data_IF_605474967355
#
_entry.id   IF_605474967355
#
_cell.length_a   1.000
_cell.length_b   1.000
_cell.length_c   1.000
_cell.angle_alpha   90.00
_cell.angle_beta   90.00
_cell.angle_gamma   90.00
#
_symmetry.space_group_name_H-M   'P 1'
#
loop_
_entity.id
_entity.type
_entity.pdbx_description
1 polymer ?
#
# COMPACT_ATOMS: atom_id res chain seq x y z
N UNK A 1 25.85 2.44 -46.82
CA UNK A 1 25.30 3.71 -46.93
C UNK A 1 24.40 4.29 -47.78
N UNK A 2 23.29 4.41 -47.37
CA UNK A 2 22.58 5.00 -48.83
C UNK A 2 22.75 6.66 -47.78
N UNK A 3 22.61 8.12 -48.52
CA UNK A 3 22.40 9.32 -48.82
C UNK A 3 21.52 9.81 -49.36
N UNK A 4 20.33 10.03 -48.84
CA UNK A 4 19.07 11.05 -49.80
C UNK A 4 19.25 12.16 -49.20
N UNK A 5 19.64 13.24 -49.75
CA UNK A 5 19.74 14.39 -49.78
C UNK A 5 18.83 15.03 -50.84
N UNK A 6 18.26 16.45 -50.34
CA UNK A 6 17.64 16.87 -50.80
C UNK A 6 15.69 16.81 -51.39
N UNK A 7 14.92 17.48 -50.54
CA UNK A 7 14.27 18.82 -51.18
C UNK A 7 13.14 19.98 -50.59
N UNK A 8 14.09 21.05 -50.67
CA UNK A 8 13.63 22.16 -50.01
C UNK A 8 12.35 22.63 -51.18
N UNK A 9 11.26 23.22 -49.91
CA UNK A 9 10.76 24.19 -50.86
C UNK A 9 10.08 25.33 -50.17
N UNK A 10 10.06 26.66 -50.41
CA UNK A 10 9.72 27.68 -49.39
C UNK A 10 8.71 28.02 -49.64
N UNK A 11 7.89 28.55 -48.35
CA UNK A 11 7.30 29.67 -47.93
C UNK A 11 6.40 30.44 -49.23
N UNK A 12 5.04 30.64 -49.25
CA UNK A 12 4.11 31.69 -49.33
C UNK A 12 3.49 32.29 -47.93
N UNK A 13 3.55 33.68 -47.70
CA UNK A 13 2.90 34.44 -46.79
C UNK A 13 1.84 34.98 -47.54
N UNK A 14 0.53 34.93 -46.54
CA UNK A 14 0.01 36.04 -46.70
C UNK A 14 -0.98 36.16 -45.78
N UNK A 15 -0.87 37.64 -45.27
CA UNK A 15 -1.10 38.85 -43.83
C UNK A 15 -2.60 38.29 -44.16
N UNK A 16 -3.44 38.40 -43.06
CA UNK A 16 -4.59 39.32 -42.90
C UNK A 16 -4.80 39.05 -41.30
N UNK A 17 -4.78 40.79 -40.99
CA UNK A 17 -4.66 41.21 -39.34
C UNK A 17 -6.62 41.34 -39.46
N UNK A 18 -7.26 41.27 -39.09
CA UNK A 18 -8.33 42.13 -38.89
C UNK A 18 -8.43 41.88 -36.88
N UNK A 19 -8.63 43.77 -36.63
CA UNK A 19 -8.71 44.43 -35.64
C UNK A 19 -9.47 45.61 -35.96
N UNK A 20 -10.85 45.31 -35.16
CA UNK A 20 -12.15 46.86 -35.28
C UNK A 20 -12.33 46.87 -33.99
N UNK A 21 -11.66 47.75 -33.67
CA UNK A 21 -12.37 48.77 -32.10
C UNK A 21 -13.55 49.48 -32.76
N UNK A 22 -14.08 49.99 -31.27
CA UNK A 22 -14.91 51.23 -31.47
C UNK A 22 -16.35 51.06 -31.93
N UNK A 23 -17.38 51.42 -30.41
CA UNK A 23 -17.39 52.26 -30.20
C UNK A 23 -18.26 51.93 -28.58
N UNK A 24 -17.96 53.07 -27.73
CA UNK A 24 -18.65 53.31 -26.44
C UNK A 24 -19.73 54.12 -26.89
N UNK A 25 -21.04 53.80 -25.94
CA UNK A 25 -21.88 54.94 -25.43
C UNK A 25 -23.16 54.56 -24.47
N UNK A 26 -23.05 54.34 -22.92
CA UNK A 26 -24.17 54.23 -22.02
C UNK A 26 -24.28 55.93 -21.81
N UNK A 27 -25.54 55.73 -21.30
CA UNK A 27 -26.10 55.38 -20.01
C UNK A 27 -27.95 55.24 -19.80
N UNK A 28 -27.93 54.65 -18.95
CA UNK A 28 -29.42 54.84 -17.84
C UNK A 28 -30.22 53.39 -17.30
N UNK A 29 -29.96 53.02 -16.27
CA UNK A 29 -30.84 52.82 -15.28
C UNK A 29 -30.50 52.27 -14.09
N UNK A 30 -31.08 52.58 -12.89
CA UNK A 30 -30.71 52.71 -11.28
C UNK A 30 -31.01 51.61 -10.67
N UNK A 31 -29.95 51.25 -9.64
CA UNK A 31 -29.88 50.91 -8.31
C UNK A 31 -30.50 49.66 -7.55
N UNK A 32 -30.31 48.52 -7.32
CA UNK A 32 -30.02 49.05 -5.48
C UNK A 32 -28.48 48.42 -5.17
N UNK A 33 -27.82 48.98 -4.57
CA UNK A 33 -26.75 48.64 -3.44
C UNK A 33 -27.10 48.07 -2.01
N UNK A 34 -26.67 46.81 -2.20
CA UNK A 34 -26.86 46.40 -0.77
C UNK A 34 -25.47 46.66 -0.20
N UNK A 35 -25.45 47.08 1.07
CA UNK A 35 -24.52 47.78 1.95
C UNK A 35 -23.99 46.87 2.12
N UNK A 36 -22.16 46.93 3.21
CA UNK A 36 -21.53 46.28 3.94
C UNK A 36 -22.22 46.44 5.27
N UNK A 37 -22.18 45.06 5.87
CA UNK A 37 -22.20 45.17 7.71
C UNK A 37 -21.02 44.40 7.48
N UNK A 38 -19.59 45.26 8.22
CA UNK A 38 -18.65 45.07 8.98
C UNK A 38 -19.46 44.17 10.15
N UNK A 39 -18.41 42.87 10.67
CA UNK A 39 -18.26 42.72 11.93
C UNK A 39 -17.16 42.29 12.38
N UNK A 40 -16.62 43.30 12.81
CA UNK A 40 -15.14 43.12 13.92
C UNK A 40 -15.53 42.06 14.80
N UNK A 41 -14.38 41.15 15.03
CA UNK A 41 -13.91 39.90 16.25
C UNK A 41 -12.68 40.34 16.09
N UNK A 42 -11.70 40.60 16.99
CA UNK A 42 -10.31 40.29 17.34
C UNK A 42 -10.47 39.06 18.15
N UNK A 43 -9.78 37.92 17.68
CA UNK A 43 -9.71 36.92 18.61
C UNK A 43 -8.82 35.34 17.77
N UNK A 44 -8.24 35.94 16.98
CA UNK A 44 -7.65 34.97 16.37
C UNK A 44 -5.91 34.98 16.12
N UNK A 45 -5.64 35.56 17.25
CA UNK A 45 -3.68 35.70 17.79
C UNK A 45 -3.40 35.29 19.26
N UNK A 46 -4.71 34.55 19.61
CA UNK A 46 -4.24 33.93 20.70
C UNK A 46 -4.12 32.15 20.77
N UNK A 47 -4.69 31.77 19.66
CA UNK A 47 -4.53 30.40 19.60
C UNK A 47 -3.47 29.52 18.59
N UNK A 48 -2.58 30.50 18.17
CA UNK A 48 -1.42 29.93 17.54
C UNK A 48 -0.29 29.89 18.57
N UNK A 49 -0.42 30.20 20.30
CA UNK A 49 0.64 30.14 20.80
C UNK A 49 0.48 28.84 21.99
N UNK A 50 -0.82 28.03 21.67
CA UNK A 50 -1.41 27.14 22.26
C UNK A 50 -1.19 25.91 21.32
N UNK A 51 -1.31 25.74 20.30
CA UNK A 51 -1.40 24.67 19.37
C UNK A 51 0.25 24.20 19.11
N UNK A 52 1.37 25.17 19.43
CA UNK A 52 2.68 24.67 19.27
C UNK A 52 2.95 24.02 21.10
N UNK A 53 2.43 24.33 21.82
CA UNK A 53 2.78 23.72 23.15
C UNK A 53 2.81 22.45 23.48
N UNK A 54 1.08 22.16 22.42
CA UNK A 54 0.93 20.32 22.23
C UNK A 54 1.93 19.48 21.64
N UNK A 55 2.38 19.74 20.30
CA UNK A 55 3.23 18.85 19.42
C UNK A 55 4.84 18.53 19.95
N UNK A 56 4.97 19.33 21.36
CA UNK A 56 6.07 19.12 21.12
C UNK A 56 5.83 18.06 23.16
N UNK A 57 4.95 18.16 23.64
CA UNK A 57 4.57 17.04 24.70
C UNK A 57 4.33 15.86 24.19
N UNK A 58 4.04 15.30 22.91
CA UNK A 58 3.74 14.23 22.41
C UNK A 58 4.30 13.54 21.38
N UNK A 59 5.65 14.07 21.15
CA UNK A 59 6.40 13.39 20.70
C UNK A 59 7.91 13.03 21.87
N UNK A 60 7.71 13.37 23.27
CA UNK A 60 8.71 12.66 24.46
C UNK A 60 7.69 11.61 24.79
N UNK A 61 6.35 11.14 24.76
CA UNK A 61 6.04 9.85 25.30
C UNK A 61 5.70 8.79 24.11
N UNK A 62 6.21 8.86 22.55
CA UNK A 62 6.47 8.02 21.91
C UNK A 62 7.84 7.04 22.38
N UNK A 63 9.01 6.91 23.19
CA UNK A 63 9.76 6.23 23.45
C UNK A 63 9.71 5.03 24.86
N UNK A 64 8.63 5.22 24.98
CA UNK A 64 8.03 3.84 26.12
C UNK A 64 6.93 3.27 25.43
N UNK A 65 6.76 2.54 25.26
CA UNK A 65 5.19 1.93 24.96
C UNK A 65 5.16 0.67 23.91
N UNK A 66 6.01 0.09 23.79
CA UNK A 66 5.32 -1.54 22.84
C UNK A 66 6.25 -2.41 23.17
N UNK A 67 5.13 -3.15 23.59
CA UNK A 67 5.28 -4.33 24.61
C UNK A 67 5.35 -5.12 25.65
N UNK A 68 4.66 -4.65 27.17
CA UNK A 68 4.27 -5.47 28.17
C UNK A 68 3.10 -5.71 28.39
N UNK A 69 2.47 -6.39 27.24
CA UNK A 69 1.13 -7.25 28.13
C UNK A 69 1.41 -8.44 28.44
N UNK A 70 2.12 -8.34 29.41
CA UNK A 70 2.40 -10.15 29.77
C UNK A 70 1.30 -10.64 30.81
N UNK A 71 0.05 -11.20 30.68
CA UNK A 71 -0.39 -11.45 31.24
C UNK A 71 0.01 -12.05 32.87
N UNK A 72 0.23 -11.62 33.87
CA UNK A 72 0.72 -12.47 34.95
C UNK A 72 -0.06 -13.63 35.14
N UNK A 73 -0.30 -14.39 34.88
CA UNK A 73 -1.07 -15.38 36.40
C UNK A 73 -0.22 -15.62 37.62
N UNK A 74 -1.60 -14.65 38.77
CA UNK A 74 -1.39 -14.36 40.08
C UNK A 74 -0.66 -16.24 40.61
N UNK A 75 0.09 -16.94 40.09
CA UNK A 75 0.59 -17.64 41.28
C UNK A 75 0.44 -17.33 42.82
N UNK A 76 -0.81 -18.16 43.23
CA UNK A 76 -0.86 -18.20 44.46
C UNK A 76 0.17 -19.01 45.24
N UNK A 77 1.10 -18.35 46.01
CA UNK A 77 2.42 -19.07 46.59
C UNK A 77 1.41 -19.66 48.04
N UNK A 78 1.25 -20.59 48.19
CA UNK A 78 0.71 -21.42 49.09
C UNK A 78 2.03 -21.87 50.31
N UNK A 79 2.15 -20.81 51.21
CA UNK A 79 3.36 -21.17 52.17
C UNK A 79 2.78 -21.69 52.99
N UNK A 80 3.51 -23.35 52.99
CA UNK A 80 3.65 -24.39 53.70
C UNK A 80 4.76 -24.39 54.57
N UNK A 81 5.11 -24.06 55.86
CA UNK A 81 6.23 -24.56 56.58
C UNK A 81 6.94 -25.69 55.90
N UNK A 82 8.16 -25.65 56.50
CA UNK A 82 9.29 -27.12 56.38
C UNK A 82 8.92 -27.80 57.82
N UNK A 83 8.31 -28.91 57.25
CA UNK A 83 8.69 -30.08 58.40
C UNK A 83 9.39 -31.13 57.54
N UNK A 84 10.83 -31.27 58.17
CA UNK A 84 11.63 -32.45 58.26
C UNK A 84 10.72 -33.68 58.23
N UNK A 85 10.95 -34.73 56.97
CA UNK A 85 10.56 -35.80 56.94
C UNK A 85 11.34 -36.67 55.90
N UNK A 86 12.24 -37.30 56.04
CA UNK A 86 12.93 -38.60 55.33
C UNK A 86 12.78 -39.07 53.70
N UNK A 87 13.32 -39.40 53.04
CA UNK A 87 13.23 -40.09 51.57
C UNK A 87 12.28 -41.85 51.86
N UNK A 88 11.92 -41.85 50.77
CA UNK A 88 11.16 -43.29 50.17
C UNK A 88 10.47 -43.34 48.76
N UNK A 89 11.65 -43.94 47.78
CA UNK A 89 11.26 -44.64 46.66
C UNK A 89 10.20 -43.64 45.29
N UNK A 90 10.26 -43.95 43.96
CA UNK A 90 9.63 -43.61 42.61
C UNK A 90 8.16 -44.47 42.31
N UNK A 91 7.24 -43.50 42.60
CA UNK A 91 5.88 -44.27 41.83
C UNK A 91 5.74 -43.50 40.41
N UNK A 92 6.17 -44.38 39.49
CA UNK A 92 5.52 -44.90 38.31
C UNK A 92 4.20 -43.43 37.98
N UNK A 93 4.62 -42.44 37.34
CA UNK A 93 3.45 -41.86 36.80
C UNK A 93 3.10 -43.09 35.63
N UNK A 94 1.51 -43.08 35.44
CA UNK A 94 0.89 -43.58 34.45
C UNK A 94 0.76 -41.96 34.01
N UNK A 95 1.05 -41.92 33.33
CA UNK A 95 0.69 -40.91 31.72
C UNK A 95 -0.15 -41.10 31.03
N UNK A 96 -1.62 -40.27 31.23
CA UNK A 96 -2.69 -40.44 31.02
C UNK A 96 -2.73 -39.34 29.63
N UNK A 97 -1.89 -39.69 28.69
CA UNK A 97 -2.07 -39.09 28.01
C UNK A 97 -3.19 -39.72 26.47
N UNK A 98 -4.54 -38.89 26.44
CA UNK A 98 -5.40 -39.36 25.59
C UNK A 98 -5.98 -38.24 24.86
N UNK A 99 -4.69 -37.49 24.78
CA UNK A 99 -4.76 -36.26 23.42
C UNK A 99 -3.80 -36.35 22.55
N UNK A 100 -2.81 -37.02 22.47
CA UNK A 100 -1.56 -37.15 21.75
C UNK A 100 -1.71 -37.34 20.44
N UNK A 101 -2.83 -37.49 19.76
CA UNK A 101 -2.54 -37.85 18.20
C UNK A 101 -3.20 -37.23 17.61
N UNK A 102 -3.09 -35.80 17.17
CA UNK A 102 -3.96 -34.91 16.26
C UNK A 102 -2.35 -33.60 15.35
N UNK A 103 -1.58 -33.80 16.41
CA UNK A 103 -0.50 -32.42 16.46
C UNK A 103 0.77 -32.96 14.94
N UNK A 104 0.48 -33.33 14.53
CA UNK A 104 1.47 -34.12 13.28
C UNK A 104 1.13 -33.46 11.89
N UNK A 105 -0.50 -33.51 11.33
CA UNK A 105 -0.43 -33.43 9.75
C UNK A 105 -0.51 -31.39 9.70
N UNK A 106 -1.32 -30.65 11.28
CA UNK A 106 -1.25 -29.42 11.17
C UNK A 106 0.10 -28.69 11.22
N UNK A 107 0.93 -29.05 11.57
CA UNK A 107 2.37 -28.86 11.32
C UNK A 107 3.06 -28.58 10.35
N UNK A 108 2.89 -29.78 9.37
CA UNK A 108 2.92 -29.97 7.85
C UNK A 108 2.81 -28.54 7.28
N UNK A 109 1.28 -28.52 7.09
CA UNK A 109 0.30 -27.64 6.56
C UNK A 109 1.32 -26.37 6.92
N UNK A 110 1.28 -26.06 8.10
CA UNK A 110 2.08 -24.90 8.81
C UNK A 110 3.17 -24.41 7.98
N UNK A 111 4.00 -25.53 7.98
CA UNK A 111 5.16 -25.12 7.12
C UNK A 111 5.59 -24.66 5.72
N UNK A 112 4.70 -25.80 5.13
CA UNK A 112 4.38 -25.44 3.74
C UNK A 112 4.27 -23.70 3.49
N UNK A 113 3.27 -23.30 4.01
CA UNK A 113 2.68 -22.34 3.75
C UNK A 113 3.07 -21.22 4.27
N UNK A 114 4.29 -21.55 4.97
CA UNK A 114 5.15 -20.56 5.79
C UNK A 114 6.36 -20.48 4.44
N UNK A 115 6.92 -21.11 4.34
CA UNK A 115 7.78 -21.87 3.21
C UNK A 115 6.95 -20.55 1.85
N UNK A 116 6.14 -20.66 1.72
CA UNK A 116 5.40 -20.17 0.35
C UNK A 116 5.23 -19.05 0.90
N UNK A 117 4.59 -18.59 1.85
CA UNK A 117 4.95 -16.72 2.15
C UNK A 117 6.30 -15.94 2.69
N UNK A 118 7.43 -17.00 2.82
CA UNK A 118 8.53 -16.55 2.71
C UNK A 118 9.32 -16.25 1.06
N UNK A 119 9.09 -17.49 0.89
CA UNK A 119 9.00 -17.15 -0.51
C UNK A 119 8.62 -15.88 -1.79
N UNK A 120 7.40 -15.66 -1.35
CA UNK A 120 6.70 -14.58 -1.67
C UNK A 120 7.15 -13.59 -1.57
N UNK A 121 7.62 -13.36 0.04
CA UNK A 121 8.23 -11.93 0.51
C UNK A 121 9.17 -11.74 0.10
N UNK A 122 10.37 -12.87 -0.13
CA UNK A 122 11.96 -12.45 -0.37
C UNK A 122 11.47 -12.49 -2.34
N UNK A 123 10.68 -12.32 -3.05
CA UNK A 123 10.54 -12.29 -4.28
C UNK A 123 9.80 -10.44 -4.25
N UNK A 124 9.79 -9.61 -3.57
CA UNK A 124 9.20 -8.44 -3.39
C UNK A 124 10.05 -7.64 -2.35
N UNK A 125 11.72 -7.80 -2.84
CA UNK A 125 12.78 -6.83 -1.32
C UNK A 125 12.34 -5.48 -1.24
N UNK A 126 12.49 -5.04 -0.73
CA UNK A 126 12.50 -3.03 -0.39
C UNK A 126 13.02 -1.98 -1.53
N UNK A 127 14.27 -3.05 -2.46
CA UNK A 127 14.12 -2.22 -3.71
C UNK A 127 13.40 -2.57 -4.63
N UNK A 128 12.41 -3.69 -4.85
CA UNK A 128 11.50 -3.23 -5.80
C UNK A 128 10.38 -2.24 -5.63
N UNK A 129 10.71 -1.37 -4.32
CA UNK A 129 9.98 -0.17 -4.55
C UNK A 129 10.22 0.92 -5.29
N UNK A 130 11.57 0.98 -5.83
CA UNK A 130 12.06 1.71 -6.58
C UNK A 130 12.60 1.21 -7.76
N UNK A 131 13.07 0.14 -8.38
CA UNK A 131 13.12 -0.45 -9.39
C UNK A 131 12.53 -1.16 -10.04
N UNK A 132 11.28 -1.58 -9.44
CA UNK A 132 9.89 -2.85 -9.88
C UNK A 132 10.88 -3.94 -9.44
N UNK A 133 10.16 -5.23 -9.96
CA UNK A 133 10.79 -6.47 -9.98
C UNK A 133 10.07 -7.21 -9.11
N UNK A 134 9.02 -6.81 -8.76
CA UNK A 134 7.96 -7.84 -7.95
C UNK A 134 8.22 -9.09 -8.43
N UNK A 135 8.08 -10.14 -7.56
CA UNK A 135 7.89 -11.51 -8.08
C UNK A 135 8.55 -12.12 -9.14
N UNK A 136 9.90 -11.14 -9.44
CA UNK A 136 10.79 -11.48 -10.54
C UNK A 136 11.69 -12.88 -10.46
N UNK A 137 11.86 -13.06 -9.18
CA UNK A 137 12.84 -14.16 -8.62
C UNK A 137 11.89 -15.50 -7.89
N UNK A 138 10.72 -15.33 -8.13
CA UNK A 138 9.20 -16.03 -7.83
C UNK A 138 9.23 -17.11 -8.62
N UNK A 139 9.35 -18.77 -8.34
CA UNK A 139 9.29 -19.94 -9.19
C UNK A 139 8.04 -19.65 -10.20
N UNK A 140 8.05 -20.14 -11.22
CA UNK A 140 6.82 -20.79 -11.79
C UNK A 140 5.63 -21.26 -11.01
N UNK A 141 5.44 -22.46 -9.99
CA UNK A 141 4.93 -23.13 -8.98
C UNK A 141 3.98 -21.58 -7.73
N UNK A 142 5.23 -21.32 -7.34
CA UNK A 142 4.82 -19.72 -6.57
C UNK A 142 3.88 -19.35 -7.13
N UNK A 143 4.02 -18.40 -8.48
CA UNK A 143 3.46 -17.43 -8.59
C UNK A 143 2.39 -17.87 -9.40
N UNK A 144 1.82 -19.40 -9.49
CA UNK A 144 0.68 -19.96 -10.04
C UNK A 144 -0.58 -20.18 -8.33
N UNK A 145 0.17 -20.75 -7.86
CA UNK A 145 -0.26 -20.48 -6.03
C UNK A 145 -0.30 -19.62 -5.70
N UNK A 146 0.23 -17.94 -5.50
CA UNK A 146 -0.24 -16.26 -5.27
C UNK A 146 -1.47 -16.31 -6.32
N UNK A 147 -1.34 -16.57 -7.82
CA UNK A 147 -2.39 -15.98 -8.41
C UNK A 147 -3.64 -16.56 -7.99
N UNK A 148 -3.58 -18.03 -7.92
CA UNK A 148 -4.55 -18.49 -7.59
C UNK A 148 -5.37 -17.97 -6.10
N UNK A 149 -4.74 -17.46 -5.41
CA UNK A 149 -4.98 -17.54 -3.78
C UNK A 149 -5.57 -15.82 -3.70
N UNK A 150 -4.41 -14.97 -4.50
CA UNK A 150 -5.68 -13.48 -4.95
C UNK A 150 -6.75 -13.48 -5.77
N UNK A 151 -6.86 -14.28 -6.54
CA UNK A 151 -8.15 -14.75 -7.10
C UNK A 151 -9.43 -15.65 -6.31
N UNK A 152 -9.05 -16.19 -5.37
CA UNK A 152 -9.69 -17.11 -4.65
C UNK A 152 -10.34 -15.79 -3.52
N UNK A 153 -9.39 -15.21 -2.85
CA UNK A 153 -9.02 -14.09 -1.56
C UNK A 153 -9.54 -12.95 -2.08
N UNK A 154 -9.67 -12.26 -3.52
CA UNK A 154 -10.06 -11.18 -3.79
C UNK A 154 -9.42 -9.92 -3.85
N UNK A 155 -8.05 -10.92 -4.37
CA UNK A 155 -7.49 -8.87 -4.18
C UNK A 155 -6.29 -9.25 -5.32
N UNK A 156 -6.59 -10.10 -6.84
CA UNK A 156 -5.73 -9.99 -7.67
C UNK A 156 -5.70 -9.31 -8.16
N UNK A 157 -6.16 -7.79 -8.18
CA UNK A 157 -5.54 -6.84 -8.51
C UNK A 157 -4.38 -5.75 -7.90
N UNK A 158 -4.14 -6.54 -7.07
CA UNK A 158 -3.04 -5.80 -6.06
C UNK A 158 -1.88 -6.69 -6.61
N UNK A 159 -1.56 -7.94 -6.93
CA UNK A 159 -0.96 -8.77 -7.64
C UNK A 159 -0.77 -8.22 -9.12
N UNK A 160 -1.71 -8.42 -10.09
CA UNK A 160 -1.79 -7.58 -11.36
C UNK A 160 -0.78 -6.29 -11.37
N UNK A 161 -1.53 -5.30 -10.73
CA UNK A 161 -0.77 -4.02 -10.14
C UNK A 161 0.44 -3.60 -10.12
N UNK A 162 1.02 -4.80 -8.99
CA UNK A 162 2.76 -4.65 -9.10
C UNK A 162 3.20 -5.27 -10.30
N UNK A 163 2.71 -6.32 -10.95
CA UNK A 163 3.64 -6.92 -12.04
C UNK A 163 3.60 -5.21 -13.45
N UNK A 164 2.20 -4.70 -13.32
CA UNK A 164 2.06 -3.68 -14.26
C UNK A 164 3.38 -2.33 -13.96
N UNK A 165 3.45 -2.35 -12.75
CA UNK A 165 4.56 -1.37 -12.19
C UNK A 165 5.83 -1.86 -12.77
N UNK A 166 6.35 -3.14 -12.64
CA UNK A 166 7.06 -3.75 -13.13
C UNK A 166 7.62 -3.16 -14.72
N UNK A 167 6.45 -3.07 -15.28
CA UNK A 167 6.69 -2.93 -16.89
C UNK A 167 6.73 -1.35 -16.72
N UNK A 168 6.02 -0.59 -16.05
CA UNK A 168 6.29 0.67 -16.14
C UNK A 168 7.83 1.31 -15.49
N UNK A 169 8.19 0.42 -14.70
CA UNK A 169 9.77 0.70 -14.11
C UNK A 169 10.82 0.58 -15.05
N UNK A 170 10.47 -0.23 -16.20
CA UNK A 170 11.26 -1.03 -16.93
C UNK A 170 11.19 0.19 -18.13
N UNK A 171 10.30 1.18 -18.21
CA UNK A 171 9.97 2.23 -19.40
C UNK A 171 9.31 1.28 -20.60
N UNK A 172 8.66 0.33 -20.18
CA UNK A 172 7.77 -0.76 -21.45
C UNK A 172 6.59 0.01 -21.45
N UNK A 173 5.70 0.81 -20.33
CA UNK A 173 4.52 1.20 -20.05
C UNK A 173 4.45 2.65 -19.48
N UNK A 174 3.32 3.28 -20.22
CA UNK A 174 3.30 4.85 -19.90
C UNK A 174 2.76 4.88 -18.52
N UNK A 175 2.87 6.37 -17.82
CA UNK A 175 2.16 6.71 -16.63
C UNK A 175 0.95 6.91 -16.63
N UNK A 176 -0.16 6.93 -17.37
CA UNK A 176 -1.08 6.74 -17.98
C UNK A 176 -1.86 5.60 -18.83
N UNK A 177 -1.10 4.74 -19.06
CA UNK A 177 -1.01 3.14 -19.14
C UNK A 177 -1.52 2.68 -17.57
N UNK A 178 -0.19 2.84 -16.63
CA UNK A 178 -0.14 2.44 -15.60
C UNK A 178 -1.12 2.40 -14.53
N UNK A 179 -2.41 3.74 -14.76
CA UNK A 179 -3.24 4.45 -13.82
C UNK A 179 -4.45 3.51 -14.04
N UNK A 180 -4.86 3.23 -15.13
CA UNK A 180 -6.03 2.00 -15.25
C UNK A 180 -6.02 1.07 -14.37
N UNK A 181 -4.89 0.49 -13.94
CA UNK A 181 -4.70 -0.67 -12.87
C UNK A 181 -4.70 0.03 -11.84
N UNK A 182 -4.81 1.36 -11.42
CA UNK A 182 -5.19 1.41 -9.88
C UNK A 182 -6.91 1.56 -9.57
N UNK A 183 -7.39 1.59 -10.96
CA UNK A 183 -8.97 0.81 -10.55
C UNK A 183 -9.14 -0.40 -9.98
N UNK A 184 -9.91 -0.32 -8.74
CA UNK A 184 -10.50 -1.70 -7.45
C UNK A 184 -9.33 -1.77 -6.55
N UNK A 185 -8.39 -0.89 -6.59
CA UNK A 185 -7.92 -0.88 -5.69
C UNK A 185 -8.03 -0.28 -4.16
N UNK A 186 -8.74 -0.93 -2.70
CA UNK A 186 -8.28 0.04 -1.96
C UNK A 186 -7.49 0.92 -1.07
N UNK A 187 -7.33 2.38 -1.87
CA UNK A 187 -6.45 3.23 -2.08
C UNK A 187 -6.77 4.37 -1.69
N UNK A 188 -8.09 4.45 -1.21
CA UNK A 188 -9.25 5.53 -0.48
C UNK A 188 -8.42 6.82 0.60
N UNK A 189 -7.62 5.97 1.28
CA UNK A 189 -6.06 6.67 2.04
C UNK A 189 -4.78 6.94 1.87
N UNK A 190 -4.99 6.49 0.89
CA UNK A 190 -3.41 7.41 -0.02
C UNK A 190 -3.39 8.31 -0.30
N UNK A 191 -2.29 9.60 -0.23
CA UNK A 191 -2.47 10.31 -0.31
C UNK A 191 -1.90 10.47 -1.57
N UNK A 192 -1.01 9.38 -2.39
CA UNK A 192 -0.28 9.35 -3.64
C UNK A 192 -1.43 9.06 -4.84
N UNK A 193 -2.13 7.84 -4.07
CA UNK A 193 -3.28 8.38 -5.17
C UNK A 193 -3.95 9.14 -5.50
N UNK A 194 -4.33 9.87 -4.38
CA UNK A 194 -5.31 11.30 -4.35
C UNK A 194 -4.41 12.43 -5.24
N UNK A 195 -3.15 12.18 -5.32
CA UNK A 195 -2.11 13.42 -6.06
C UNK A 195 -2.18 12.70 -7.47
N UNK A 196 -2.21 11.13 -7.79
CA UNK A 196 -2.05 10.75 -8.93
C UNK A 196 -3.95 11.04 -9.85
N UNK A 197 -4.61 10.96 -8.86
CA UNK A 197 -5.87 11.09 -9.64
C UNK A 197 -6.07 13.00 -10.38
N UNK A 198 -5.66 13.89 -9.36
CA UNK A 198 -5.45 15.48 -9.86
C UNK A 198 -4.73 15.37 -11.03
N UNK A 199 -3.04 14.60 -10.80
CA UNK A 199 -2.72 14.53 -12.60
C UNK A 199 -3.30 14.31 -13.44
N UNK A 200 -3.87 13.30 -13.16
CA UNK A 200 -4.98 12.47 -14.40
C UNK A 200 -6.15 13.70 -14.72
N UNK A 201 -6.78 14.29 -13.99
CA UNK A 201 -7.78 15.46 -14.18
C UNK A 201 -6.75 16.51 -14.84
N UNK A 202 -6.04 17.01 -14.92
CA UNK A 202 -4.70 18.01 -15.22
C UNK A 202 -4.55 17.51 -16.50
N UNK A 203 -4.21 16.24 -17.58
CA UNK A 203 -3.56 15.78 -18.17
C UNK A 203 -1.91 15.74 -17.84
N UNK A 204 -1.72 15.69 -16.86
CA UNK A 204 -0.47 16.34 -16.39
C UNK A 204 0.11 14.43 -15.95
N UNK A 205 0.19 13.49 -16.43
CA UNK A 205 0.97 11.81 -15.78
C UNK A 205 1.68 11.51 -16.90
N UNK A 206 2.21 11.83 -17.96
CA UNK A 206 2.71 11.43 -18.98
C UNK A 206 4.21 12.95 -19.10
N UNK A 207 3.37 14.16 -18.77
CA UNK A 207 4.21 15.27 -18.39
C UNK A 207 5.68 15.28 -17.70
N UNK A 208 6.28 15.84 -18.70
CA UNK A 208 8.31 15.66 -18.43
C UNK A 208 8.38 16.20 -17.16
N UNK A 209 7.89 17.44 -16.91
CA UNK A 209 8.25 18.61 -15.75
C UNK A 209 7.79 17.68 -14.67
N UNK A 210 7.07 16.73 -14.59
CA UNK A 210 6.42 16.10 -13.04
C UNK A 210 6.75 14.61 -13.69
N UNK A 211 7.57 13.99 -14.03
CA UNK A 211 7.65 12.66 -14.19
C UNK A 211 8.03 12.36 -13.29
N UNK A 212 9.24 12.85 -12.29
CA UNK A 212 9.65 12.36 -10.83
C UNK A 212 8.63 12.35 -9.77
N UNK A 213 7.66 13.13 -9.92
CA UNK A 213 7.04 13.59 -9.09
C UNK A 213 5.89 11.97 -9.14
N UNK A 214 5.18 11.83 -10.53
CA UNK A 214 4.43 10.84 -10.65
C UNK A 214 5.29 9.75 -10.33
N UNK A 215 6.49 9.34 -11.20
CA UNK A 215 7.09 8.16 -10.80
C UNK A 215 7.20 8.29 -9.30
N UNK A 216 7.52 9.29 -8.39
CA UNK A 216 7.47 8.50 -7.06
C UNK A 216 5.96 8.37 -6.39
N UNK A 217 5.23 8.94 -6.65
CA UNK A 217 3.78 8.68 -6.23
C UNK A 217 3.30 6.91 -6.35
N UNK A 218 3.86 6.86 -7.88
CA UNK A 218 3.10 5.02 -8.25
C UNK A 218 3.84 4.37 -7.08
N UNK A 219 5.73 4.85 -6.91
CA UNK A 219 6.33 4.11 -6.08
C UNK A 219 5.59 3.38 -4.79
N UNK A 220 5.30 4.59 -4.16
CA UNK A 220 4.53 4.88 -2.78
C UNK A 220 2.99 3.93 -2.71
N UNK A 221 2.00 4.15 -3.83
CA UNK A 221 1.19 3.11 -3.96
C UNK A 221 1.39 1.83 -4.04
N UNK A 222 3.05 1.46 -4.87
CA UNK A 222 3.22 0.40 -5.33
C UNK A 222 3.77 -0.59 -3.79
N UNK A 223 4.22 0.57 -2.91
CA UNK A 223 4.37 0.36 -1.50
C UNK A 223 3.27 -0.31 -0.54
N UNK A 224 2.07 0.15 -0.49
CA UNK A 224 1.35 0.71 -0.09
C UNK A 224 0.06 -0.98 -0.85
N UNK A 225 0.50 -1.44 -2.01
CA UNK A 225 -0.18 -2.48 -2.32
C UNK A 225 0.53 -3.66 -1.58
N UNK A 226 1.93 -3.37 -1.64
CA UNK A 226 2.52 -4.89 -1.28
C UNK A 226 2.35 -4.79 0.16
N UNK A 227 1.91 -3.53 1.25
CA UNK A 227 1.56 -4.24 2.37
C UNK A 227 0.43 -4.76 2.56
N UNK A 228 -0.60 -4.34 1.73
CA UNK A 228 -2.21 -5.20 1.46
C UNK A 228 -2.16 -6.26 1.39
N UNK A 229 -1.25 -6.50 0.23
CA UNK A 229 -0.63 -8.15 -0.06
C UNK A 229 -0.46 -9.29 0.65
N UNK A 230 0.77 -8.43 1.42
CA UNK A 230 1.46 -9.14 2.38
C UNK A 230 0.62 -9.37 4.02
N UNK A 231 -0.63 -8.86 3.52
CA UNK A 231 -1.70 -8.69 4.84
C UNK A 231 -2.71 -9.72 4.28
N UNK A 232 -2.92 -9.52 3.19
CA UNK A 232 -4.15 -10.40 2.44
C UNK A 232 -4.20 -11.87 2.56
N UNK A 233 -2.61 -12.43 2.34
CA UNK A 233 -1.60 -13.49 2.64
C UNK A 233 -1.27 -14.01 3.50
N UNK A 234 -1.41 -13.51 5.11
CA UNK A 234 -1.00 -13.72 6.11
C UNK A 234 -2.84 -14.08 6.68
N UNK A 235 -3.27 -13.12 6.10
CA UNK A 235 -4.81 -13.25 6.87
C UNK A 235 -5.43 -14.47 6.12
N UNK A 236 -5.54 -14.98 4.67
CA UNK A 236 -5.83 -16.06 3.57
C UNK A 236 -5.02 -17.39 4.12
N UNK A 237 -4.63 -17.90 5.54
CA UNK A 237 -3.76 -18.50 5.31
C UNK A 237 -4.22 -20.05 4.90
N UNK A 238 -5.71 -20.49 5.29
CA UNK A 238 -6.55 -21.34 4.57
C UNK A 238 -6.40 -21.53 3.20
N UNK A 239 -7.00 -20.47 2.59
CA UNK A 239 -7.04 -20.53 0.93
C UNK A 239 -5.42 -20.49 0.39
N UNK A 240 -4.34 -19.88 1.12
CA UNK A 240 -2.96 -20.61 0.89
C UNK A 240 -2.80 -22.36 0.36
N UNK A 241 -3.84 -23.02 1.86
CA UNK A 241 -3.49 -24.28 1.93
C UNK A 241 -4.26 -24.68 0.53
N UNK A 242 -5.24 -24.49 0.70
CA UNK A 242 -6.69 -25.30 -0.40
C UNK A 242 -6.08 -24.97 -1.72
N UNK A 243 -5.08 -23.45 -2.18
CA UNK A 243 -4.52 -23.24 -3.36
C UNK A 243 -2.84 -24.68 -3.46
N UNK A 244 -2.45 -24.68 -2.33
CA UNK A 244 -1.40 -25.60 -2.27
C UNK A 244 -1.84 -27.15 -2.51
N UNK A 245 -2.74 -27.40 -2.13
CA UNK A 245 -3.05 -28.66 -2.26
C UNK A 245 -3.92 -29.23 -3.69
N UNK A 246 -4.52 -28.17 -4.05
CA UNK A 246 -4.91 -28.05 -5.26
C UNK A 246 -3.91 -28.37 -6.53
N UNK A 247 -2.87 -27.59 -6.14
CA UNK A 247 -1.61 -27.53 -7.13
C UNK A 247 -1.19 -28.93 -7.35
N UNK A 248 -0.94 -29.71 -6.00
CA UNK A 248 -0.05 -30.74 -5.97
C UNK A 248 -1.48 -32.06 -6.47
N UNK A 249 -2.68 -32.16 -6.96
CA UNK A 249 -3.94 -33.06 -7.38
C UNK A 249 -3.92 -33.54 -6.20
N UNK A 250 -3.94 -32.96 -5.32
CA UNK A 250 -4.90 -33.42 -3.27
C UNK A 250 -5.74 -32.51 -3.31
N UNK A 251 -6.94 -33.01 -4.34
CA UNK A 251 -8.52 -32.97 -4.19
C UNK A 251 -9.22 -34.02 -2.78
N UNK A 252 -9.52 -32.77 -1.90
CA UNK A 252 -10.57 -33.64 -0.76
C UNK A 252 -11.82 -33.79 -1.25
#
# INVERSE_FOLDING_TARGET
MFRLKWLKKEKTKTNEVITTEVATTNPGETRPKIARRSMSTPDLQLQRADAQKQVKAEQEKKKEGFFSGLRKRTTTTIITKPSNLTQSEPRSRRSNTLFASQMNEGSKDSAEINTFLVAVKKSCPSTCKTEGGYFKDLDGENIKVLNKVAQLGSFSENVEFLIQFNTYMEGNMTAKELYSFLDGLNLDDCQYHKYLIKCKENDQLDNMDNAAEVKQAYQEVADTIQGMLFFNLHSKSSTIRDALWASKGLDY
#
